data_IF_905817225681
#
_entry.id   IF_905817225681
#
_cell.length_a   1.000
_cell.length_b   1.000
_cell.length_c   1.000
_cell.angle_alpha   90.00
_cell.angle_beta   90.00
_cell.angle_gamma   90.00
#
_symmetry.space_group_name_H-M   'P 1'
#
loop_
_entity.id
_entity.type
_entity.pdbx_description
1 polymer ?
#
# COMPACT_ATOMS: atom_id res chain seq x y z
N UNK A 1 -17.20 30.88 -24.23
CA UNK A 1 -17.38 29.67 -23.65
C UNK A 1 -16.81 28.80 -24.32
N UNK A 2 -15.50 28.75 -24.41
CA UNK A 2 -15.12 27.49 -25.25
C UNK A 2 -14.89 26.54 -25.10
N UNK A 3 -15.65 25.57 -25.16
CA UNK A 3 -15.93 23.80 -25.32
C UNK A 3 -14.52 23.68 -25.36
N UNK A 4 -13.72 23.28 -24.54
CA UNK A 4 -12.49 22.47 -24.26
C UNK A 4 -13.14 21.63 -25.08
N UNK A 5 -12.33 20.93 -26.34
CA UNK A 5 -13.17 19.46 -26.18
C UNK A 5 -12.35 18.14 -25.47
N UNK A 6 -13.08 17.84 -24.62
CA UNK A 6 -12.21 16.94 -23.35
C UNK A 6 -11.96 15.77 -24.40
N UNK A 7 -10.86 15.72 -23.98
CA UNK A 7 -9.69 14.39 -25.09
C UNK A 7 -10.20 13.29 -24.53
N UNK A 8 -10.36 12.37 -25.69
CA UNK A 8 -10.70 10.71 -25.03
C UNK A 8 -9.63 9.68 -25.43
N UNK A 9 -9.59 9.09 -24.56
CA UNK A 9 -8.47 7.91 -24.30
C UNK A 9 -9.28 6.62 -24.32
N UNK A 10 -8.95 5.83 -25.77
CA UNK A 10 -9.55 4.25 -25.72
C UNK A 10 -8.73 3.41 -24.49
N UNK A 11 -9.19 2.86 -23.48
CA UNK A 11 -9.01 1.79 -22.49
C UNK A 11 -9.02 0.62 -22.95
N UNK A 12 -7.86 -0.26 -23.31
CA UNK A 12 -8.62 -1.83 -23.31
C UNK A 12 -9.71 -2.13 -22.84
N UNK A 13 -10.26 -3.52 -22.90
CA UNK A 13 -11.29 -3.85 -22.28
C UNK A 13 -10.57 -5.01 -20.86
N UNK A 14 -9.20 -5.11 -21.33
CA UNK A 14 -8.26 -5.76 -20.33
C UNK A 14 -8.35 -4.91 -18.98
N UNK A 15 -8.36 -3.35 -19.11
CA UNK A 15 -7.98 -2.46 -18.29
C UNK A 15 -9.33 -2.13 -17.15
N UNK A 16 -10.62 -2.04 -18.03
CA UNK A 16 -11.81 -1.96 -17.36
C UNK A 16 -12.25 -3.42 -16.24
N UNK A 17 -11.64 -4.65 -16.98
CA UNK A 17 -12.28 -5.82 -16.84
C UNK A 17 -11.56 -5.45 -15.14
N UNK A 18 -10.40 -5.85 -15.14
CA UNK A 18 -9.13 -4.89 -14.01
C UNK A 18 -9.40 -4.04 -13.27
N UNK A 19 -10.52 -3.29 -13.30
CA UNK A 19 -10.93 -2.04 -12.49
C UNK A 19 -12.27 -2.57 -11.79
N UNK A 20 -13.03 -3.73 -12.83
CA UNK A 20 -14.32 -4.09 -11.97
C UNK A 20 -13.59 -5.22 -10.97
N UNK A 21 -12.28 -5.84 -11.56
CA UNK A 21 -12.16 -7.07 -10.32
C UNK A 21 -11.79 -6.28 -9.05
N UNK A 22 -12.76 -7.37 -7.95
CA UNK A 22 -12.77 -7.51 -6.64
C UNK A 22 -12.43 -8.90 -6.11
N UNK A 23 -11.65 -9.88 -6.99
CA UNK A 23 -11.08 -10.98 -6.51
C UNK A 23 -10.46 -10.86 -5.02
N UNK A 24 -10.43 -11.44 -4.44
CA UNK A 24 -9.62 -11.78 -3.82
C UNK A 24 -8.15 -11.90 -3.89
N UNK A 25 -7.20 -11.23 -3.11
CA UNK A 25 -6.00 -11.03 -3.59
C UNK A 25 -4.99 -12.26 -2.63
N UNK A 26 -5.07 -13.50 -3.61
CA UNK A 26 -4.14 -14.74 -3.12
C UNK A 26 -2.95 -14.94 -3.49
N UNK A 27 -2.59 -13.90 -4.55
CA UNK A 27 -1.17 -14.18 -5.08
C UNK A 27 0.10 -13.62 -4.15
N UNK A 28 1.39 -14.39 -4.56
CA UNK A 28 2.49 -13.59 -3.71
C UNK A 28 3.22 -13.02 -4.54
N UNK A 29 3.89 -11.28 -4.22
CA UNK A 29 3.63 -11.60 -2.67
C UNK A 29 2.61 -10.45 -2.26
N UNK A 30 1.32 -10.12 -2.41
CA UNK A 30 0.72 -9.46 -2.37
C UNK A 30 -0.30 -9.22 -1.32
N UNK A 31 -0.31 -11.14 -1.18
CA UNK A 31 -0.96 -11.74 0.26
C UNK A 31 -0.42 -12.08 1.09
N UNK A 32 1.18 -11.51 1.15
CA UNK A 32 1.70 -11.64 2.73
C UNK A 32 1.41 -10.99 3.50
N UNK A 33 1.00 -9.93 3.36
CA UNK A 33 -0.19 -8.60 4.40
C UNK A 33 -1.10 -7.72 3.99
N UNK A 34 -2.25 -7.51 4.39
CA UNK A 34 -3.26 -7.17 3.63
C UNK A 34 -3.06 -5.55 4.44
N UNK A 35 -2.60 -4.88 3.52
CA UNK A 35 -2.65 -3.33 3.69
C UNK A 35 -3.94 -2.74 3.15
N UNK A 36 -4.30 -1.88 4.37
CA UNK A 36 -5.75 -1.25 4.32
C UNK A 36 -5.85 -0.72 2.81
N UNK A 37 -7.31 -0.36 2.13
CA UNK A 37 -7.59 0.68 1.34
C UNK A 37 -6.68 0.32 0.15
N UNK A 38 -5.97 -0.79 -0.06
CA UNK A 38 -5.35 -1.32 -1.89
C UNK A 38 -6.60 -1.65 -2.77
N UNK A 39 -5.65 -1.37 -3.51
CA UNK A 39 -6.61 -1.34 -5.08
C UNK A 39 -5.84 -2.93 -5.49
N UNK A 40 -6.64 -3.85 -6.47
CA UNK A 40 -6.36 -5.22 -7.03
C UNK A 40 -4.73 -4.93 -7.65
N UNK A 41 -4.05 -5.94 -7.68
CA UNK A 41 -3.14 -5.81 -8.37
C UNK A 41 -3.32 -5.84 -9.99
N UNK A 42 -4.08 -6.59 -10.17
CA UNK A 42 -4.65 -6.90 -11.71
C UNK A 42 -4.89 -5.15 -12.51
N UNK A 43 -5.28 -4.04 -11.31
CA UNK A 43 -5.45 -3.21 -11.96
C UNK A 43 -4.29 -2.41 -12.50
N UNK A 44 -3.68 -2.39 -11.17
CA UNK A 44 -2.16 -1.88 -11.65
C UNK A 44 -1.33 -2.41 -12.84
N UNK A 45 -1.38 -3.86 -12.81
CA UNK A 45 -0.73 -4.25 -14.06
C UNK A 45 -1.15 -4.63 -15.56
N UNK A 46 -2.33 -4.20 -15.56
CA UNK A 46 -3.30 -4.40 -16.65
C UNK A 46 -2.64 -2.44 -17.20
N UNK A 47 -3.22 -1.85 -16.07
CA UNK A 47 -2.50 -0.03 -16.65
C UNK A 47 -1.12 0.10 -16.81
N UNK A 48 -0.30 -0.76 -16.44
CA UNK A 48 1.52 -0.20 -16.59
C UNK A 48 1.41 -1.09 -17.88
N UNK A 49 0.42 -2.38 -18.50
CA UNK A 49 0.82 -2.69 -19.61
C UNK A 49 0.61 -1.85 -20.83
N UNK A 50 -0.35 -1.73 -20.58
CA UNK A 50 -1.49 -0.65 -21.69
C UNK A 50 -0.71 0.27 -22.05
N UNK A 51 -0.10 1.30 -20.40
CA UNK A 51 0.36 2.51 -20.83
C UNK A 51 1.94 2.97 -20.47
N UNK A 52 2.72 2.03 -20.60
CA UNK A 52 3.57 1.88 -20.95
C UNK A 52 4.76 1.15 -21.50
N UNK A 53 5.75 1.26 -21.69
CA UNK A 53 6.99 0.30 -22.22
C UNK A 53 7.84 -0.32 -21.57
N UNK A 54 8.92 -1.09 -21.71
CA UNK A 54 9.65 -1.98 -20.72
C UNK A 54 10.86 -0.92 -20.32
N UNK A 55 11.18 -0.41 -19.05
CA UNK A 55 12.34 0.08 -18.99
C UNK A 55 11.38 1.89 -18.37
N UNK A 56 9.96 1.70 -18.86
CA UNK A 56 9.78 3.51 -18.12
C UNK A 56 9.88 3.31 -16.63
N UNK A 57 9.78 4.97 -16.17
CA UNK A 57 9.51 4.89 -14.92
C UNK A 57 7.99 4.98 -14.44
N UNK A 58 7.66 4.51 -13.49
CA UNK A 58 5.73 4.19 -13.41
C UNK A 58 5.99 5.08 -11.78
N UNK A 59 5.46 5.71 -11.54
CA UNK A 59 5.26 6.42 -9.55
C UNK A 59 4.13 6.39 -9.15
N UNK A 60 4.28 6.36 -8.44
CA UNK A 60 2.72 5.95 -7.53
C UNK A 60 3.30 7.04 -5.83
N UNK A 61 2.52 8.22 -6.27
CA UNK A 61 2.87 9.40 -5.22
C UNK A 61 2.25 8.75 -3.34
N UNK A 62 1.31 7.86 -3.51
CA UNK A 62 0.66 7.14 -2.08
C UNK A 62 0.60 5.44 -2.28
N UNK A 63 1.89 5.38 -1.92
CA UNK A 63 2.03 3.76 -2.82
C UNK A 63 1.57 2.67 -1.56
N UNK A 64 1.30 3.24 -0.23
CA UNK A 64 0.70 2.30 0.68
C UNK A 64 2.05 0.78 0.19
N UNK A 65 1.02 -0.45 0.54
CA UNK A 65 1.39 -1.27 0.77
C UNK A 65 2.66 -1.86 -0.65
N UNK A 66 2.45 -1.20 -1.67
CA UNK A 66 3.64 -0.99 -3.02
C UNK A 66 2.96 -2.11 -4.09
N UNK A 67 2.05 -1.87 -4.38
CA UNK A 67 1.21 -2.58 -5.10
C UNK A 67 1.59 -2.14 -6.20
N UNK A 68 1.44 -1.03 -6.83
CA UNK A 68 2.14 -0.31 -7.92
C UNK A 68 3.61 -1.02 -8.43
N UNK A 69 4.22 -0.53 -7.75
CA UNK A 69 5.56 -1.14 -7.32
C UNK A 69 6.12 -2.70 -7.67
N UNK A 70 5.31 -3.37 -6.99
CA UNK A 70 5.29 -5.07 -7.33
C UNK A 70 5.38 -5.18 -9.29
N UNK A 71 3.88 -4.24 -9.00
CA UNK A 71 3.42 -5.09 -10.56
C UNK A 71 4.46 -4.16 -12.18
N UNK A 72 4.81 -3.04 -11.82
CA UNK A 72 5.66 -2.11 -12.17
C UNK A 72 7.01 -3.67 -12.52
N UNK A 73 7.79 -3.40 -11.07
CA UNK A 73 9.09 -4.35 -11.93
C UNK A 73 8.61 -5.85 -12.22
N UNK A 74 7.89 -6.73 -11.92
CA UNK A 74 7.70 -7.76 -12.68
C UNK A 74 7.12 -7.56 -14.30
N UNK A 75 6.58 -6.24 -14.53
CA UNK A 75 6.08 -6.02 -15.94
C UNK A 75 7.38 -4.98 -16.47
N UNK A 76 8.54 -4.97 -15.74
CA UNK A 76 9.81 -4.68 -16.15
C UNK A 76 10.05 -2.99 -16.65
N UNK A 77 9.23 -2.77 -15.59
CA UNK A 77 9.27 -1.29 -15.34
C UNK A 77 10.03 -0.89 -14.33
N UNK A 78 10.93 0.16 -14.49
CA UNK A 78 10.98 1.28 -13.05
C UNK A 78 10.14 1.69 -12.36
N UNK A 79 10.26 1.47 -11.10
CA UNK A 79 8.88 1.61 -9.93
C UNK A 79 9.66 3.17 -8.77
N UNK A 80 9.20 4.09 -8.84
CA UNK A 80 8.94 5.04 -7.73
C UNK A 80 7.85 4.93 -6.95
N UNK A 81 7.97 5.06 -5.53
CA UNK A 81 7.12 5.41 -4.43
C UNK A 81 6.95 6.00 -3.13
N UNK A 82 6.07 6.82 -2.93
CA UNK A 82 5.94 7.67 -1.84
C UNK A 82 5.03 6.93 -0.80
N UNK A 83 5.16 7.15 0.65
CA UNK A 83 3.84 7.08 1.39
C UNK A 83 4.82 7.83 2.58
N UNK A 84 3.97 8.55 3.71
CA UNK A 84 3.77 9.59 4.88
C UNK A 84 4.17 8.71 5.82
N UNK A 85 3.35 7.07 5.70
CA UNK A 85 3.92 6.13 6.66
C UNK A 85 4.89 5.13 6.77
N UNK A 86 5.77 4.95 7.44
CA UNK A 86 6.89 4.52 7.76
C UNK A 86 6.71 3.09 7.91
N UNK A 87 5.50 2.72 8.07
CA UNK A 87 4.74 0.95 8.10
C UNK A 87 4.35 0.78 6.53
N UNK A 88 4.06 1.63 5.72
CA UNK A 88 3.66 1.49 4.19
C UNK A 88 4.79 1.30 3.62
N UNK A 89 6.00 1.98 3.86
CA UNK A 89 6.79 2.04 2.92
C UNK A 89 7.98 0.64 3.41
N UNK A 90 8.20 0.52 4.81
CA UNK A 90 8.16 -0.75 5.62
C UNK A 90 7.49 -2.10 4.59
N UNK A 91 6.03 -2.06 4.20
CA UNK A 91 5.45 -3.20 3.79
C UNK A 91 6.18 -3.53 2.60
N UNK A 92 5.83 -2.03 1.43
CA UNK A 92 6.54 -1.92 0.29
C UNK A 92 8.11 -2.23 0.08
N UNK A 93 8.91 -1.66 0.49
CA UNK A 93 10.26 -2.63 1.14
C UNK A 93 10.65 -3.84 1.38
N UNK A 94 9.97 -4.55 1.89
CA UNK A 94 9.84 -6.15 2.77
C UNK A 94 9.72 -7.18 1.35
N UNK A 95 8.01 -6.53 0.65
CA UNK A 95 7.19 -7.28 -0.45
C UNK A 95 8.58 -6.61 -1.69
N UNK A 96 9.47 -6.21 -1.79
CA UNK A 96 10.01 -5.71 -2.78
C UNK A 96 11.77 -6.25 -2.81
N UNK A 97 12.16 -6.63 -1.87
CA UNK A 97 13.52 -7.03 -1.36
C UNK A 97 13.75 -8.34 -1.69
N UNK A 98 14.74 -8.77 -2.63
CA UNK A 98 15.01 -10.30 -2.35
C UNK A 98 15.52 -10.89 -1.63
N UNK A 99 15.05 -12.39 -0.95
CA UNK A 99 15.78 -13.22 -0.68
C UNK A 99 16.12 -14.28 -1.30
N UNK A 100 17.71 -14.46 -0.76
CA UNK A 100 18.61 -15.21 -1.51
C UNK A 100 18.69 -16.76 -1.05
N UNK A 101 19.05 -17.27 -1.79
CA UNK A 101 18.92 -18.80 -1.56
C UNK A 101 19.37 -19.79 -0.09
N UNK A 102 20.38 -18.64 0.07
CA UNK A 102 20.88 -19.03 2.00
C UNK A 102 20.05 -17.97 2.80
N UNK A 103 19.22 -17.21 2.22
CA UNK A 103 18.24 -17.00 3.63
C UNK A 103 17.63 -17.63 3.75
N UNK A 104 16.78 -18.60 2.53
CA UNK A 104 15.70 -19.38 2.64
C UNK A 104 16.57 -20.52 3.43
N UNK A 105 17.44 -20.91 3.83
CA UNK A 105 18.12 -22.54 4.07
C UNK A 105 18.20 -21.69 5.61
N UNK A 106 18.79 -20.23 5.97
CA UNK A 106 18.74 -19.79 7.31
C UNK A 106 17.47 -19.42 7.96
N UNK A 107 16.38 -19.10 7.18
CA UNK A 107 15.08 -18.70 8.05
C UNK A 107 14.51 -20.35 7.81
N UNK A 108 14.64 -21.62 7.40
CA UNK A 108 14.24 -22.80 7.64
C UNK A 108 14.89 -23.27 8.36
N UNK A 109 16.26 -23.16 9.03
CA UNK A 109 17.02 -23.62 10.13
C UNK A 109 16.47 -22.61 11.56
N UNK A 110 16.26 -21.82 11.06
CA UNK A 110 15.46 -20.84 12.45
C UNK A 110 14.13 -21.00 12.96
N UNK A 111 13.30 -21.37 11.75
CA UNK A 111 12.06 -21.89 12.01
C UNK A 111 12.14 -23.46 12.45
N UNK A 112 13.33 -24.05 11.77
CA UNK A 112 13.23 -25.48 13.50
C UNK A 112 13.60 -25.19 14.28
N UNK A 113 14.60 -24.48 14.67
CA UNK A 113 15.11 -24.21 16.27
C UNK A 113 13.63 -23.90 16.86
N UNK A 114 12.50 -22.83 16.26
CA UNK A 114 11.44 -21.92 17.35
C UNK A 114 10.75 -23.45 17.53
N UNK A 115 10.37 -24.93 16.43
CA UNK A 115 9.80 -25.70 17.13
C UNK A 115 9.73 -26.02 18.54
N UNK A 116 11.37 -26.18 19.00
CA UNK A 116 11.03 -26.52 20.19
C UNK A 116 11.34 -25.56 21.45
N UNK A 117 11.17 -23.99 21.05
CA UNK A 117 11.35 -23.04 21.88
C UNK A 117 9.79 -22.61 22.69
N UNK A 118 9.56 -22.52 24.03
CA UNK A 118 8.64 -21.61 24.80
C UNK A 118 8.36 -20.38 24.47
N UNK A 119 7.48 -19.83 24.12
CA UNK A 119 6.59 -18.50 24.28
C UNK A 119 6.69 -17.90 25.36
N UNK A 120 6.24 -18.90 26.33
CA UNK A 120 6.20 -18.61 27.30
C UNK A 120 7.15 -18.12 28.65
N UNK A 121 8.31 -18.78 28.21
CA UNK A 121 9.48 -18.61 29.05
C UNK A 121 10.73 -17.53 28.76
N UNK A 122 10.26 -16.42 27.93
CA UNK A 122 10.99 -15.59 27.42
C UNK A 122 10.79 -13.93 28.22
N UNK A 123 12.02 -14.18 28.88
CA UNK A 123 11.61 -12.21 29.16
C UNK A 123 12.13 -11.35 28.17
N UNK A 124 11.61 -9.87 27.54
CA UNK A 124 11.64 -9.95 26.59
C UNK A 124 12.38 -8.40 26.72
N UNK A 125 13.90 -8.68 25.85
CA UNK A 125 14.88 -7.41 25.56
C UNK A 125 14.25 -6.35 24.59
N UNK A 126 14.18 -5.26 24.77
CA UNK A 126 13.17 -4.48 24.21
C UNK A 126 14.24 -3.57 23.49
N UNK A 127 13.79 -2.84 22.45
CA UNK A 127 14.45 -1.88 21.33
C UNK A 127 13.91 -0.85 21.62
N UNK A 128 13.01 -0.27 22.67
CA UNK A 128 11.98 0.59 23.06
C UNK A 128 11.66 1.12 24.34
N UNK A 129 11.91 2.54 24.69
CA UNK A 129 11.45 2.77 25.78
C UNK A 129 10.13 2.68 26.42
N UNK A 130 10.34 2.19 27.92
CA UNK A 130 8.97 2.30 28.55
C UNK A 130 7.94 2.64 28.42
N UNK A 131 8.08 3.40 27.99
CA UNK A 131 7.14 4.60 27.32
C UNK A 131 6.65 4.19 25.87
N UNK A 132 7.66 4.19 25.33
CA UNK A 132 7.49 4.04 23.64
C UNK A 132 6.66 2.11 23.75
N UNK A 133 7.07 1.75 24.86
CA UNK A 133 6.50 0.48 25.03
C UNK A 133 5.20 0.39 25.02
N UNK A 134 5.06 1.26 26.33
CA UNK A 134 3.22 1.23 26.60
C UNK A 134 2.42 1.63 25.36
N UNK A 135 2.78 2.69 24.92
CA UNK A 135 2.02 3.21 23.85
C UNK A 135 1.69 1.99 22.65
N UNK A 136 2.41 1.21 21.87
CA UNK A 136 2.58 0.24 21.17
C UNK A 136 2.07 -0.70 21.84
N UNK A 137 2.17 -1.34 22.59
CA UNK A 137 1.01 -2.33 23.58
C UNK A 137 -0.39 -2.12 24.23
N UNK A 138 -0.32 -0.84 23.28
CA UNK A 138 -2.11 -0.22 24.07
C UNK A 138 -2.73 -1.39 23.09
N UNK A 139 -3.77 -1.76 24.14
CA UNK A 139 -5.09 -2.17 24.45
C UNK A 139 -5.26 -3.85 23.34
N UNK A 140 -3.49 -4.52 23.37
CA UNK A 140 -3.10 -5.82 23.47
C UNK A 140 -3.23 -6.42 24.35
N UNK A 141 -3.87 -7.78 24.52
CA UNK A 141 -4.18 -8.75 25.50
C UNK A 141 -2.66 -9.39 25.86
N UNK A 142 -2.95 -9.74 27.28
CA UNK A 142 -1.42 -10.17 27.85
C UNK A 142 -0.87 -11.21 26.78
N UNK A 143 -1.51 -12.46 26.38
CA UNK A 143 -1.02 -13.54 26.10
C UNK A 143 -0.18 -13.13 24.74
N UNK A 144 -1.05 -12.21 24.41
CA UNK A 144 -0.79 -11.71 22.96
C UNK A 144 0.54 -10.92 23.30
N UNK A 145 0.60 -10.25 24.09
CA UNK A 145 2.20 -9.50 23.77
C UNK A 145 2.85 -10.52 24.41
N UNK A 146 3.03 -11.53 25.28
CA UNK A 146 3.83 -12.46 25.71
C UNK A 146 4.55 -13.02 24.38
N UNK A 147 3.48 -13.46 23.54
CA UNK A 147 4.06 -14.13 22.15
C UNK A 147 4.83 -13.13 21.23
N UNK A 148 4.00 -11.70 20.76
CA UNK A 148 4.89 -11.14 20.23
C UNK A 148 5.81 -10.61 20.49
N UNK A 149 6.31 -10.02 22.04
CA UNK A 149 7.80 -9.67 22.04
C UNK A 149 8.27 -10.73 22.01
N UNK A 150 8.05 -11.91 22.33
CA UNK A 150 9.18 -13.03 22.16
C UNK A 150 9.49 -13.59 20.91
N UNK A 151 8.74 -13.55 20.19
CA UNK A 151 8.98 -13.85 18.32
C UNK A 151 9.55 -12.43 17.99
N UNK A 152 9.23 -11.78 18.27
CA UNK A 152 10.33 -10.18 17.92
C UNK A 152 11.80 -10.15 18.24
N UNK A 153 12.17 -10.71 19.77
CA UNK A 153 13.08 -11.11 19.97
C UNK A 153 14.02 -11.85 19.33
N UNK A 154 13.37 -13.40 18.86
CA UNK A 154 14.03 -14.53 18.07
C UNK A 154 14.07 -13.55 16.85
N UNK A 155 13.17 -12.66 16.07
CA UNK A 155 13.38 -12.32 14.75
C UNK A 155 15.06 -11.53 14.76
N UNK A 156 14.88 -10.59 16.14
CA UNK A 156 16.30 -9.85 16.16
C UNK A 156 17.89 -10.47 16.06
N UNK A 157 17.67 -11.74 16.34
CA UNK A 157 18.83 -12.70 16.26
C UNK A 157 18.68 -12.98 14.96
N UNK A 158 17.82 -12.72 13.69
CA UNK A 158 18.36 -13.46 12.04
C UNK A 158 19.43 -12.45 12.08
N UNK A 159 21.01 -12.92 11.23
CA UNK A 159 21.98 -12.00 11.20
C UNK A 159 21.86 -11.18 9.82
N UNK A 160 20.56 -10.98 8.94
CA UNK A 160 20.37 -9.69 8.13
C UNK A 160 19.44 -9.56 8.14
N UNK A 161 19.63 -7.65 7.78
CA UNK A 161 18.05 -7.43 7.96
C UNK A 161 16.86 -7.67 7.12
N UNK A 162 17.18 -8.15 5.76
CA UNK A 162 16.48 -8.55 4.84
C UNK A 162 15.27 -9.89 5.21
N UNK A 163 16.09 -10.67 6.13
CA UNK A 163 15.63 -11.39 6.66
C UNK A 163 14.37 -11.71 7.69
N UNK A 164 15.43 -10.81 8.50
CA UNK A 164 14.28 -9.73 9.94
C UNK A 164 12.88 -8.95 9.59
N UNK A 165 13.19 -8.18 8.49
CA UNK A 165 12.38 -7.62 7.67
C UNK A 165 11.05 -8.24 6.74
N UNK A 166 11.87 -9.42 6.17
CA UNK A 166 10.32 -10.62 5.88
C UNK A 166 9.75 -11.47 6.48
N UNK A 167 10.51 -11.67 7.78
CA UNK A 167 9.99 -12.60 9.04
C UNK A 167 8.59 -11.13 9.66
N UNK A 168 9.27 -10.53 9.76
CA UNK A 168 8.31 -9.05 10.45
C UNK A 168 7.11 -8.84 9.64
N UNK A 169 7.11 -8.86 8.09
CA UNK A 169 6.46 -8.83 7.34
C UNK A 169 5.04 -9.74 7.88
N UNK A 170 5.53 -11.16 7.91
CA UNK A 170 4.56 -12.62 7.60
C UNK A 170 4.17 -12.39 9.29
N UNK A 171 4.44 -11.71 10.52
CA UNK A 171 4.21 -11.41 12.00
C UNK A 171 3.38 -10.26 11.87
N UNK A 172 3.54 -9.29 11.01
CA UNK A 172 1.95 -8.70 10.69
C UNK A 172 0.98 -9.25 10.13
N UNK A 173 0.88 -9.82 9.62
CA UNK A 173 0.04 -11.22 9.00
C UNK A 173 -0.89 -11.94 9.72
N UNK A 174 0.03 -12.01 10.70
CA UNK A 174 -0.08 -13.07 12.26
C UNK A 174 -1.07 -11.89 13.42
N UNK A 175 -0.07 -10.93 13.11
CA UNK A 175 -0.72 -10.10 13.88
C UNK A 175 -2.36 -9.66 13.69
N UNK A 176 -2.34 -8.96 12.31
CA UNK A 176 -3.75 -8.65 12.10
C UNK A 176 -4.48 -9.99 11.78
N UNK A 177 -4.50 -11.33 11.53
CA UNK A 177 -5.10 -12.35 11.94
C UNK A 177 -6.21 -12.75 13.09
N UNK A 178 -4.88 -12.31 14.04
CA UNK A 178 -5.46 -12.63 15.53
C UNK A 178 -6.12 -11.52 16.34
N UNK A 179 -5.79 -10.11 15.76
CA UNK A 179 -6.06 -9.11 16.72
C UNK A 179 -7.03 -7.90 15.85
N UNK A 180 -7.03 -8.30 14.35
CA UNK A 180 -7.67 -7.01 13.84
C UNK A 180 -9.33 -8.07 13.67
N UNK A 181 -10.59 -6.84 14.28
CA UNK A 181 -12.00 -6.93 14.38
C UNK A 181 -12.20 -8.44 15.23
N UNK A 182 -11.07 -8.93 16.36
CA UNK A 182 -11.65 -9.66 17.01
C UNK A 182 -11.69 -9.65 18.58
N UNK A 183 -12.68 -10.86 18.74
CA UNK A 183 -13.45 -10.87 20.48
C UNK A 183 -12.24 -11.65 21.26
N UNK A 184 -12.16 -12.95 20.31
CA UNK A 184 -10.87 -13.76 21.01
C UNK A 184 -9.79 -13.95 20.28
N UNK A 185 -8.93 -14.37 21.35
CA UNK A 185 -7.40 -14.63 20.61
C UNK A 185 -7.55 -16.24 20.64
N UNK A 186 -6.43 -16.49 19.63
CA UNK A 186 -5.93 -17.76 19.62
C UNK A 186 -4.98 -17.55 20.55
N UNK A 187 -4.48 -18.96 20.77
CA UNK A 187 -3.57 -19.43 22.13
C UNK A 187 -2.14 -19.37 21.52
N UNK A 188 -0.87 -18.90 22.66
CA UNK A 188 0.07 -18.22 22.49
C UNK A 188 1.06 -19.77 21.40
N UNK A 189 0.35 -20.68 21.53
CA UNK A 189 0.50 -22.24 21.22
C UNK A 189 0.57 -22.33 19.57
N UNK A 190 -0.67 -21.70 19.07
CA UNK A 190 -1.67 -21.43 17.86
C UNK A 190 -1.14 -20.19 17.36
N UNK A 191 -0.63 -19.05 18.15
CA UNK A 191 0.39 -18.05 17.12
C UNK A 191 1.61 -18.51 17.08
N UNK A 192 2.13 -19.24 17.66
CA UNK A 192 3.52 -19.83 17.08
C UNK A 192 3.58 -20.47 15.95
N UNK A 193 2.73 -21.76 15.84
CA UNK A 193 1.77 -22.75 15.01
C UNK A 193 1.59 -22.13 13.47
N UNK A 194 0.91 -20.89 13.87
CA UNK A 194 0.55 -20.66 12.28
C UNK A 194 1.64 -19.26 12.14
N UNK A 195 2.63 -18.82 12.68
CA UNK A 195 3.44 -18.04 12.59
C UNK A 195 4.75 -18.72 11.47
N UNK A 196 4.97 -19.95 12.14
CA UNK A 196 5.95 -20.86 11.60
C UNK A 196 5.39 -21.25 9.94
N UNK A 197 4.18 -21.78 10.39
CA UNK A 197 3.49 -22.01 8.91
C UNK A 197 3.83 -20.94 7.77
N UNK A 198 3.00 -20.36 8.16
CA UNK A 198 3.05 -19.21 6.92
C UNK A 198 4.86 -18.42 6.94
N UNK A 199 5.25 -18.44 7.48
CA UNK A 199 7.02 -18.01 6.91
C UNK A 199 6.92 -18.92 6.66
N UNK A 200 6.82 -20.89 6.52
CA UNK A 200 7.52 -21.46 5.76
C UNK A 200 7.24 -21.11 4.36
N UNK A 201 5.70 -21.43 4.45
CA UNK A 201 4.63 -21.16 3.11
C UNK A 201 5.35 -19.81 2.44
N UNK A 202 5.59 -18.93 2.77
CA UNK A 202 5.72 -17.72 2.21
C UNK A 202 6.93 -17.81 1.92
N UNK A 203 8.13 -17.98 2.56
CA UNK A 203 9.86 -18.24 2.05
C UNK A 203 9.59 -18.85 1.17
N UNK A 204 8.94 -19.89 0.39
CA UNK A 204 9.04 -21.03 -0.84
C UNK A 204 8.49 -19.85 -1.54
N UNK A 205 6.65 -19.35 -1.98
CA UNK A 205 6.35 -18.97 -2.81
C UNK A 205 6.86 -17.33 -2.87
N UNK A 206 7.56 -16.84 -2.11
CA UNK A 206 7.97 -15.55 -2.42
C UNK A 206 9.12 -15.59 -3.29
N UNK A 207 9.58 -16.90 -2.46
CA UNK A 207 11.54 -17.13 -3.54
C UNK A 207 10.94 -17.28 -5.07
N UNK A 208 9.82 -18.17 -5.03
CA UNK A 208 9.44 -18.62 -6.47
C UNK A 208 9.14 -17.17 -7.49
N UNK A 209 8.56 -16.09 -6.94
CA UNK A 209 7.97 -14.91 -7.19
C UNK A 209 9.22 -14.24 -7.62
N UNK A 210 9.78 -14.23 -7.15
CA UNK A 210 10.84 -13.21 -7.01
C UNK A 210 12.24 -13.98 -8.17
N UNK A 211 12.37 -15.44 -8.13
CA UNK A 211 13.04 -15.91 -9.45
C UNK A 211 12.28 -15.56 -11.16
N UNK A 212 10.77 -15.76 -10.52
CA UNK A 212 10.14 -15.59 -12.10
C UNK A 212 10.54 -14.20 -12.34
N UNK A 213 10.26 -13.39 -11.47
CA UNK A 213 10.59 -11.51 -11.64
C UNK A 213 11.78 -11.55 -12.02
N UNK A 214 12.86 -12.03 -11.80
CA UNK A 214 14.20 -11.67 -11.96
C UNK A 214 14.85 -12.56 -13.27
N UNK A 215 14.25 -13.32 -14.08
CA UNK A 215 13.91 -13.95 -15.14
C UNK A 215 13.19 -13.29 -15.82
N UNK A 216 12.38 -12.93 -16.12
CA UNK A 216 11.48 -12.11 -17.30
C UNK A 216 12.77 -10.61 -17.10
N UNK A 217 12.79 -10.39 -16.10
CA UNK A 217 13.57 -8.55 -16.22
C UNK A 217 15.28 -9.28 -16.81
N UNK A 218 15.67 -10.05 -17.12
CA UNK A 218 16.72 -10.94 -17.50
C UNK A 218 17.95 -10.29 -16.30
N UNK A 219 17.64 -10.41 -15.29
CA UNK A 219 18.55 -9.82 -14.12
C UNK A 219 18.78 -10.72 -13.12
N UNK A 220 20.28 -10.76 -12.30
CA UNK A 220 19.80 -11.80 -10.95
C UNK A 220 19.39 -11.10 -9.82
N UNK A 221 18.47 -11.92 -9.41
CA UNK A 221 17.47 -11.67 -7.95
C UNK A 221 18.05 -10.73 -7.56
N UNK A 222 19.34 -10.36 -6.36
CA UNK A 222 19.66 -9.45 -5.78
C UNK A 222 19.71 -8.04 -6.33
N UNK A 223 19.66 -7.31 -7.90
CA UNK A 223 19.51 -6.54 -8.77
C UNK A 223 18.18 -6.22 -8.73
N UNK A 224 17.41 -7.05 -8.63
CA UNK A 224 15.65 -6.63 -8.46
C UNK A 224 15.77 -5.14 -7.32
N UNK A 225 16.09 -4.73 -6.40
CA UNK A 225 15.94 -3.43 -5.97
C UNK A 225 16.47 -2.38 -6.63
N UNK A 226 17.00 -2.81 -7.62
CA UNK A 226 17.67 -1.54 -8.36
C UNK A 226 16.91 -1.26 -9.58
N UNK A 227 15.72 -1.63 -9.54
CA UNK A 227 13.98 -1.43 -10.31
C UNK A 227 13.17 -0.53 -9.48
N UNK A 228 13.83 -0.31 -8.08
CA UNK A 228 12.47 0.74 -7.42
C UNK A 228 13.17 1.94 -6.47
N UNK A 229 12.52 2.48 -6.07
CA UNK A 229 12.63 3.36 -4.98
C UNK A 229 11.72 3.72 -4.14
N UNK A 230 11.64 3.34 -2.94
CA UNK A 230 10.42 3.79 -2.05
C UNK A 230 10.96 4.43 -0.76
N UNK A 231 10.16 5.87 -0.51
CA UNK A 231 10.91 7.19 -0.28
C UNK A 231 9.68 7.14 1.14
N UNK A 232 9.88 7.31 2.36
CA UNK A 232 9.26 7.32 3.55
C UNK A 232 9.08 9.09 3.36
N UNK A 233 7.95 9.77 2.53
CA UNK A 233 7.65 11.01 2.95
C UNK A 233 6.90 11.45 2.71
N UNK A 234 6.35 12.95 2.50
CA UNK A 234 5.28 13.19 1.83
C UNK A 234 5.73 13.60 0.43
N UNK A 235 4.51 13.41 -0.70
CA UNK A 235 4.72 13.42 -1.96
C UNK A 235 4.77 15.20 -2.38
N UNK A 236 4.30 16.26 -1.81
CA UNK A 236 4.70 17.31 -2.04
C UNK A 236 6.36 17.68 -2.00
N UNK A 237 6.44 18.36 -2.67
CA UNK A 237 8.22 18.86 -2.72
C UNK A 237 9.21 17.39 -3.06
N UNK A 238 9.09 16.23 -3.89
CA UNK A 238 9.38 15.54 -4.52
C UNK A 238 9.87 15.28 -5.50
N UNK A 239 10.32 16.59 -6.01
CA UNK A 239 10.70 17.19 -7.51
C UNK A 239 12.08 17.29 -6.67
N UNK A 240 12.53 17.79 -5.95
CA UNK A 240 13.61 18.30 -5.12
C UNK A 240 14.22 17.53 -4.41
N UNK A 241 13.51 16.12 -4.30
CA UNK A 241 13.91 15.02 -2.93
C UNK A 241 15.31 14.10 -3.52
N UNK A 242 15.65 14.07 -5.03
CA UNK A 242 16.87 13.23 -5.48
C UNK A 242 17.13 11.84 -5.28
N UNK A 243 16.50 11.53 -4.41
CA UNK A 243 16.52 10.13 -4.15
C UNK A 243 15.65 9.07 -5.64
N UNK A 244 15.26 9.91 -6.48
CA UNK A 244 14.62 9.16 -7.58
C UNK A 244 15.59 9.72 -8.57
N UNK A 245 17.03 8.45 -9.16
CA UNK A 245 17.94 8.98 -10.11
C UNK A 245 17.49 10.04 -11.41
N UNK A 246 18.32 10.93 -11.51
CA UNK A 246 17.92 11.93 -12.60
C UNK A 246 17.17 10.79 -13.98
N UNK A 247 18.31 9.98 -14.13
CA UNK A 247 18.23 8.97 -15.39
C UNK A 247 17.21 8.42 -15.28
N UNK A 248 16.53 8.05 -14.87
CA UNK A 248 14.99 7.70 -14.36
C UNK A 248 13.76 8.49 -14.63
N UNK A 249 14.08 9.79 -15.04
CA UNK A 249 13.13 10.28 -15.01
C UNK A 249 13.25 11.16 -16.67
N UNK A 250 11.83 11.66 -17.70
CA UNK A 250 10.77 11.97 -16.75
C UNK A 250 9.72 10.68 -16.48
N UNK A 251 8.78 10.71 -15.83
CA UNK A 251 7.81 9.50 -14.89
C UNK A 251 7.03 9.41 -16.26
N UNK A 252 6.59 8.09 -16.95
CA UNK A 252 5.77 7.92 -18.01
C UNK A 252 3.65 7.82 -17.49
N UNK A 253 4.04 7.10 -16.24
CA UNK A 253 2.82 6.52 -15.86
C UNK A 253 2.60 6.91 -14.19
N UNK A 254 1.80 7.66 -13.83
CA UNK A 254 1.24 7.47 -12.42
C UNK A 254 0.17 6.47 -12.28
N UNK A 255 0.32 5.33 -11.58
CA UNK A 255 -1.03 4.48 -10.82
C UNK A 255 -0.82 4.91 -9.17
N UNK A 256 -2.31 5.03 -9.01
CA UNK A 256 -2.02 5.67 -7.80
C UNK A 256 -3.71 5.60 -6.96
N UNK A 257 -3.71 5.19 -5.45
CA UNK A 257 -4.62 5.57 -4.97
C UNK A 257 -4.81 6.61 -3.44
N UNK A 258 -4.85 7.93 -3.98
CA UNK A 258 -4.95 8.70 -2.86
C UNK A 258 -5.57 8.71 -1.77
N UNK A 259 -5.78 8.97 -0.23
CA UNK A 259 -6.46 8.90 0.65
C UNK A 259 -7.71 9.40 -0.11
N UNK A 260 -8.65 8.90 0.50
CA UNK A 260 -10.36 9.35 0.11
C UNK A 260 -10.67 10.31 0.46
N UNK A 261 -11.24 11.58 0.11
CA UNK A 261 -11.98 13.12 0.69
C UNK A 261 -13.00 12.77 1.90
N UNK A 262 -13.18 13.10 2.78
CA UNK A 262 -14.28 12.57 3.78
C UNK A 262 -14.04 10.73 4.69
N UNK A 263 -13.02 10.62 4.11
CA UNK A 263 -12.92 9.06 4.57
C UNK A 263 -11.79 8.20 5.29
N UNK A 264 -12.37 8.18 6.48
CA UNK A 264 -11.30 7.65 7.74
C UNK A 264 -10.63 6.33 7.81
N UNK A 265 -9.95 6.27 7.09
CA UNK A 265 -9.27 4.76 6.76
C UNK A 265 -8.10 4.64 8.12
N UNK A 266 -8.39 3.75 9.09
CA UNK A 266 -7.64 3.42 10.27
C UNK A 266 -6.36 2.49 9.17
N UNK A 267 -5.61 3.31 8.27
CA UNK A 267 -4.42 2.42 7.57
C UNK A 267 -3.35 1.65 8.86
N UNK A 268 -3.01 2.60 9.73
CA UNK A 268 -1.64 2.36 10.78
C UNK A 268 -1.93 1.72 11.93
N UNK A 269 -3.50 1.26 12.28
CA UNK A 269 -4.17 0.58 13.13
C UNK A 269 -5.07 -0.16 13.58
N UNK A 270 -5.21 -1.47 14.24
CA UNK A 270 -5.88 -2.60 14.24
C UNK A 270 -6.68 -2.13 15.57
N UNK A 271 -8.38 -2.88 14.98
CA UNK A 271 -9.16 -2.73 16.01
C UNK A 271 -9.21 -4.49 16.74
N UNK A 272 -8.91 -4.07 18.73
CA UNK A 272 -9.20 -5.52 18.59
C UNK A 272 -10.10 -4.61 20.05
N UNK A 273 -10.60 -6.03 20.61
CA UNK A 273 -11.63 -6.39 21.39
C UNK A 273 -12.57 -5.34 20.82
N UNK A 274 -13.41 -5.77 19.90
CA UNK A 274 -14.48 -4.76 19.21
C UNK A 274 -13.91 -3.47 18.75
N UNK A 275 -13.26 -2.12 19.22
CA UNK A 275 -13.48 -0.99 18.36
C UNK A 275 -11.88 -0.35 19.37
N UNK A 276 -11.39 -0.80 19.81
CA UNK A 276 -10.29 -0.43 20.62
C UNK A 276 -8.82 -0.34 19.70
N UNK A 277 -8.31 0.58 19.12
CA UNK A 277 -7.35 0.82 18.04
C UNK A 277 -5.99 0.62 19.23
N UNK A 278 -5.28 -0.69 18.28
CA UNK A 278 -3.76 -0.34 18.56
C UNK A 278 -3.11 0.47 17.48
N UNK A 279 -1.62 0.67 18.10
CA UNK A 279 -0.87 1.23 16.73
C UNK A 279 0.34 -0.46 16.92
N UNK A 280 0.04 -1.43 17.25
CA UNK A 280 0.45 -2.72 16.87
C UNK A 280 1.58 -3.06 16.07
N UNK A 281 0.99 -2.74 14.97
CA UNK A 281 1.63 -2.73 13.48
C UNK A 281 2.81 -2.38 13.51
N UNK A 282 3.09 -1.21 13.73
CA UNK A 282 4.42 -0.35 14.21
C UNK A 282 5.20 -1.16 14.88
N UNK A 283 4.80 -1.59 16.19
CA UNK A 283 5.77 -2.28 17.07
C UNK A 283 5.88 -3.59 16.18
N UNK A 284 5.47 -4.39 15.89
CA UNK A 284 5.43 -5.56 15.03
C UNK A 284 6.61 -5.35 13.99
N UNK A 285 6.40 -4.34 12.95
CA UNK A 285 7.13 -4.33 12.03
C UNK A 285 8.63 -3.07 12.47
N UNK A 286 8.72 -3.04 13.58
CA UNK A 286 9.66 -1.98 14.10
C UNK A 286 9.75 -0.56 13.43
N UNK A 287 8.85 0.13 13.48
CA UNK A 287 8.71 0.98 12.64
C UNK A 287 8.39 2.35 13.68
N UNK A 288 8.36 3.23 13.83
CA UNK A 288 7.75 4.63 14.72
C UNK A 288 6.43 4.91 14.19
N UNK A 289 5.62 5.05 14.37
CA UNK A 289 4.08 5.94 13.85
C UNK A 289 4.46 7.17 14.14
N UNK A 290 3.56 8.08 13.34
CA UNK A 290 3.48 9.32 12.96
C UNK A 290 3.11 9.87 14.26
N UNK A 291 2.71 11.27 14.05
CA UNK A 291 2.42 12.22 15.07
C UNK A 291 0.96 12.50 15.36
N UNK A 292 0.14 10.93 15.52
CA UNK A 292 -1.29 10.83 15.75
C UNK A 292 -2.10 10.60 13.98
N UNK A 293 -3.49 10.28 13.86
CA UNK A 293 -4.11 9.93 13.13
C UNK A 293 -4.12 11.59 11.86
N UNK A 294 -3.71 12.16 12.26
CA UNK A 294 -3.88 13.63 11.42
C UNK A 294 -2.58 13.18 10.08
N UNK A 295 -1.57 12.86 11.10
CA UNK A 295 -0.08 12.50 10.10
C UNK A 295 -0.20 12.06 8.82
N UNK A 296 -1.14 10.72 9.03
CA UNK A 296 -1.85 10.08 7.82
C UNK A 296 -2.84 10.78 6.84
N UNK A 297 -3.44 11.30 7.07
CA UNK A 297 -4.61 11.91 6.39
C UNK A 297 -4.16 13.15 5.51
N UNK A 298 -4.45 13.79 4.45
CA UNK A 298 -4.90 15.16 3.75
C UNK A 298 -5.12 15.83 4.23
N UNK A 299 -6.44 15.31 5.08
CA UNK A 299 -7.53 16.07 5.43
C UNK A 299 -8.35 15.84 6.26
N UNK A 300 -8.94 16.15 7.48
CA UNK A 300 -10.00 15.66 8.27
C UNK A 300 -11.34 16.10 7.56
N UNK A 301 -12.17 14.95 8.09
CA UNK A 301 -13.98 14.98 7.48
C UNK A 301 -14.92 15.59 7.70
N UNK A 302 -14.36 17.22 8.76
CA UNK A 302 -15.06 17.93 8.86
C UNK A 302 -15.31 19.14 7.36
N UNK A 303 -15.48 19.86 7.03
CA UNK A 303 -15.77 20.72 5.81
C UNK A 303 -14.53 21.29 5.98
N UNK A 304 -13.83 21.94 6.93
CA UNK A 304 -12.56 22.63 7.20
C UNK A 304 -11.37 21.94 6.74
N UNK A 305 -11.12 20.80 7.05
CA UNK A 305 -10.55 19.45 6.85
C UNK A 305 -10.59 18.75 5.62
N UNK A 306 -11.90 19.08 4.63
CA UNK A 306 -12.26 18.68 3.31
C UNK A 306 -11.47 19.68 2.51
N UNK A 307 -11.71 21.32 2.76
CA UNK A 307 -11.01 22.00 2.23
C UNK A 307 -9.11 22.02 1.99
N UNK A 308 -9.08 21.69 3.58
CA UNK A 308 -7.51 21.13 3.35
C UNK A 308 -7.30 19.75 2.49
N UNK A 309 -8.06 18.81 2.32
CA UNK A 309 -7.73 17.74 1.91
C UNK A 309 -7.66 18.25 -0.14
N UNK A 310 -8.69 19.13 -0.11
CA UNK A 310 -7.95 19.36 -2.12
C UNK A 310 -6.92 20.34 -2.16
N UNK A 311 -6.86 21.36 -0.96
CA UNK A 311 -5.24 22.16 -1.18
C UNK A 311 -3.82 21.30 -1.00
N UNK A 312 -4.39 20.33 -0.38
CA UNK A 312 -3.05 19.48 -0.20
C UNK A 312 -2.99 18.93 -1.15
N UNK A 313 -3.74 18.02 -1.85
CA UNK A 313 -4.14 17.17 -3.18
C UNK A 313 -3.39 18.11 -4.01
N UNK A 314 -3.95 19.43 -4.61
CA UNK A 314 -3.17 20.13 -5.75
C UNK A 314 -1.71 20.65 -5.23
N UNK A 315 -1.25 20.39 -4.04
CA UNK A 315 -0.14 21.07 -3.80
C UNK A 315 0.81 19.45 -4.00
N UNK A 316 0.27 18.30 -3.91
CA UNK A 316 1.10 16.90 -4.01
C UNK A 316 1.15 16.96 -5.45
N UNK A 317 0.15 16.90 -6.36
CA UNK A 317 0.36 16.65 -7.82
C UNK A 317 0.51 18.11 -8.46
N UNK A 318 0.69 19.18 -8.18
CA UNK A 318 1.77 20.01 -8.42
C UNK A 318 3.62 19.97 -8.54
N UNK A 319 3.95 19.43 -7.43
CA UNK A 319 5.38 18.15 -7.07
C UNK A 319 5.53 17.33 -7.73
N UNK A 320 4.34 16.49 -8.20
CA UNK A 320 4.26 15.38 -8.71
C UNK A 320 4.37 15.54 -10.92
N UNK A 321 3.81 16.61 -11.30
CA UNK A 321 3.82 17.22 -12.11
C UNK A 321 4.80 17.21 -12.93
N UNK A 322 6.24 17.83 -11.96
CA UNK A 322 7.61 18.37 -12.55
C UNK A 322 8.38 17.01 -12.85
N UNK A 323 7.59 15.86 -12.17
CA UNK A 323 8.14 14.80 -12.28
C UNK A 323 8.14 13.65 -13.87
N UNK A 324 7.02 14.08 -14.64
CA UNK A 324 6.52 13.57 -15.46
C UNK A 324 6.96 13.79 -17.30
N UNK A 325 6.66 13.14 -18.09
CA UNK A 325 7.06 13.45 -19.67
C UNK A 325 5.79 14.15 -19.88
N UNK A 326 5.61 15.06 -20.89
CA UNK A 326 4.87 15.87 -21.57
C UNK A 326 3.39 14.92 -21.81
N UNK A 327 3.64 13.93 -22.32
CA UNK A 327 2.40 13.02 -22.48
C UNK A 327 2.45 11.79 -21.44
N UNK A 328 2.50 12.15 -20.68
CA UNK A 328 2.35 10.59 -19.06
C UNK A 328 1.08 11.01 -18.81
N UNK A 329 0.59 9.69 -18.11
CA UNK A 329 -1.26 9.75 -17.85
C UNK A 329 -1.01 9.32 -16.82
N UNK A 330 -1.98 9.72 -15.63
CA UNK A 330 -2.21 9.30 -14.51
C UNK A 330 -3.54 8.80 -14.30
N UNK A 331 -3.43 7.86 -13.55
CA UNK A 331 -4.74 6.68 -13.19
C UNK A 331 -4.69 6.60 -11.71
N UNK A 332 -5.82 6.86 -11.52
CA UNK A 332 -6.18 7.22 -10.06
C UNK A 332 -7.59 6.53 -9.66
N UNK A 333 -7.57 5.61 -8.34
CA UNK A 333 -9.02 4.75 -8.49
C UNK A 333 -9.26 5.35 -6.87
N UNK A 334 -10.14 6.29 -7.15
CA UNK A 334 -11.17 7.13 -5.94
C UNK A 334 -12.16 6.97 -5.66
N UNK A 335 -12.85 7.12 -3.97
CA UNK A 335 -13.96 7.07 -3.58
C UNK A 335 -14.36 8.36 -2.91
N UNK A 336 -15.29 8.67 -3.05
CA UNK A 336 -16.43 9.86 -2.65
C UNK A 336 -17.11 9.60 -1.67
N UNK A 337 -17.08 10.07 -0.08
CA UNK A 337 -18.05 10.64 0.89
C UNK A 337 -19.12 10.99 0.42
N UNK A 338 -19.36 11.97 -0.25
CA UNK A 338 -20.22 12.59 -0.71
C UNK A 338 -19.85 13.50 -2.40
N UNK A 339 -20.12 12.21 -3.26
CA UNK A 339 -19.54 12.45 -4.28
C UNK A 339 -20.27 13.37 -5.30
N UNK A 340 -21.79 14.09 -5.01
CA UNK A 340 -22.01 15.24 -5.82
C UNK A 340 -21.12 16.36 -5.38
N UNK A 341 -20.65 16.66 -4.40
CA UNK A 341 -19.62 17.90 -4.88
C UNK A 341 -18.17 17.91 -4.65
N UNK A 342 -17.86 16.66 -3.81
CA UNK A 342 -16.23 16.01 -4.15
C UNK A 342 -15.57 15.84 -5.06
N UNK A 343 -16.12 15.21 -6.05
CA UNK A 343 -15.79 15.12 -7.46
C UNK A 343 -15.02 16.26 -7.95
N UNK A 344 -16.49 17.15 -8.39
CA UNK A 344 -16.27 18.26 -8.66
C UNK A 344 -14.51 19.34 -7.81
N UNK A 345 -14.77 19.11 -6.61
CA UNK A 345 -13.75 19.72 -5.86
C UNK A 345 -12.24 19.44 -6.23
N UNK A 346 -11.92 17.64 -6.53
CA UNK A 346 -11.00 16.93 -7.07
C UNK A 346 -10.81 17.04 -8.28
N UNK A 347 -11.20 17.20 -9.07
CA UNK A 347 -11.25 17.94 -10.56
C UNK A 347 -10.75 19.04 -10.59
N UNK A 348 -10.89 20.13 -9.80
CA UNK A 348 -10.37 21.32 -9.64
C UNK A 348 -9.07 21.60 -9.19
N UNK A 349 -8.80 20.67 -7.79
CA UNK A 349 -7.56 20.67 -7.52
C UNK A 349 -6.33 19.96 -8.43
N UNK A 350 -6.66 18.83 -9.40
CA UNK A 350 -6.13 18.60 -11.02
C UNK A 350 -6.03 19.09 -11.53
N UNK A 351 -6.99 19.99 -11.91
CA UNK A 351 -7.13 21.28 -12.79
C UNK A 351 -6.26 22.70 -12.44
N UNK A 352 -5.94 22.42 -10.65
CA UNK A 352 -4.85 23.74 -10.48
C UNK A 352 -3.47 23.31 -10.43
N UNK A 353 -3.60 22.03 -10.40
CA UNK A 353 -2.02 21.40 -10.15
C UNK A 353 -1.50 21.13 -12.25
N UNK A 354 -2.57 21.74 -12.82
CA UNK A 354 -2.19 21.42 -13.96
C UNK A 354 -2.27 20.62 -15.26
N UNK A 355 -3.47 19.87 -14.39
CA UNK A 355 -3.79 18.57 -15.15
C UNK A 355 -5.27 18.60 -15.73
N UNK A 356 -5.43 18.06 -16.88
CA UNK A 356 -6.65 17.73 -17.74
C UNK A 356 -7.37 16.73 -17.36
N UNK A 357 -8.81 16.18 -16.77
CA UNK A 357 -9.19 15.62 -17.15
C UNK A 357 -9.52 14.70 -18.47
N UNK A 358 -8.82 13.40 -19.01
CA UNK A 358 -9.15 12.38 -20.06
C UNK A 358 -10.37 11.19 -19.70
N UNK A 359 -11.35 11.89 -20.80
CA UNK A 359 -12.37 10.81 -20.95
C UNK A 359 -12.23 9.48 -21.26
N UNK A 360 -12.62 8.61 -20.73
CA UNK A 360 -12.91 7.02 -21.30
C UNK A 360 -13.60 7.17 -22.70
N UNK A 361 -12.98 6.64 -23.70
CA UNK A 361 -13.68 6.45 -24.96
C UNK A 361 -13.84 4.39 -24.82
N UNK A 362 -15.38 4.27 -24.20
CA UNK A 362 -15.72 3.32 -24.07
C UNK A 362 -17.35 3.27 -24.29
N UNK A 363 -18.01 1.94 -24.81
CA UNK A 363 -19.49 1.58 -24.41
C UNK A 363 -19.69 0.79 -23.63
N UNK A 364 -19.29 0.63 -22.78
CA UNK A 364 -19.14 -0.69 -21.75
C UNK A 364 -20.25 0.17 -20.02
N UNK A 365 -21.20 -0.34 -20.00
CA UNK A 365 -22.20 -0.08 -18.80
C UNK A 365 -21.26 0.78 -17.58
N UNK A 366 -20.39 0.00 -17.52
CA UNK A 366 -19.60 1.05 -16.32
C UNK A 366 -18.76 2.21 -16.62
N UNK A 367 -19.06 2.33 -17.90
CA UNK A 367 -18.45 3.89 -18.28
C UNK A 367 -19.72 5.04 -18.12
N UNK A 368 -19.84 5.84 -17.45
CA UNK A 368 -20.53 7.13 -17.09
C UNK A 368 -20.02 8.21 -17.10
N UNK A 369 -20.17 9.22 -17.97
CA UNK A 369 -19.47 10.38 -18.05
C UNK A 369 -17.98 10.44 -18.38
N UNK A 370 -17.68 9.62 -19.12
CA UNK A 370 -16.29 9.16 -19.80
C UNK A 370 -15.53 8.76 -18.19
N UNK A 371 -15.92 8.29 -17.56
CA UNK A 371 -15.49 7.56 -16.07
C UNK A 371 -16.18 6.15 -15.95
N UNK A 372 -14.95 5.20 -15.30
CA UNK A 372 -14.95 4.22 -14.72
C UNK A 372 -15.50 4.02 -13.70
N UNK A 373 -16.98 3.36 -13.51
CA UNK A 373 -17.63 3.62 -12.25
C UNK A 373 -17.39 1.96 -11.63
N UNK A 374 -17.11 1.52 -10.15
CA UNK A 374 -17.43 0.47 -9.63
C UNK A 374 -18.13 0.29 -8.68
N UNK A 375 -18.77 -0.75 -8.03
CA UNK A 375 -19.36 -1.07 -7.05
C UNK A 375 -18.48 -1.74 -6.35
N UNK A 376 -18.27 -1.74 -5.04
CA UNK A 376 -17.56 -2.54 -3.79
C UNK A 376 -18.35 -2.84 -2.58
N UNK A 377 -18.64 -4.16 -2.55
CA UNK A 377 -19.64 -4.98 -1.78
C UNK A 377 -19.14 -4.84 -0.70
N UNK A 378 -20.19 -4.87 0.74
CA UNK A 378 -19.18 -5.44 1.74
C UNK A 378 -18.37 -3.98 2.64
N UNK A 379 -18.19 -3.15 1.99
CA UNK A 379 -17.38 -1.72 2.50
C UNK A 379 -18.29 -1.59 3.54
N UNK A 380 -18.16 -1.76 4.21
CA UNK A 380 -18.61 -1.22 5.94
C UNK A 380 -17.93 0.17 6.29
N UNK A 381 -18.49 1.32 5.73
CA UNK A 381 -18.13 2.42 6.34
C UNK A 381 -18.68 2.70 7.45
N UNK A 382 -18.16 3.95 8.19
CA UNK A 382 -19.05 3.98 9.72
C UNK A 382 -20.10 4.59 9.51
N UNK A 383 -20.67 5.39 8.47
CA UNK A 383 -21.59 5.88 8.27
C UNK A 383 -22.69 4.94 8.07
N UNK A 384 -23.02 3.66 7.69
CA UNK A 384 -23.95 2.33 7.89
C UNK A 384 -24.73 2.89 8.87
N UNK A 385 -24.06 2.76 10.26
CA UNK A 385 -24.94 3.06 11.37
C UNK A 385 -25.70 4.12 11.73
N UNK A 386 -25.61 5.65 11.23
CA UNK A 386 -25.83 6.29 11.04
C UNK A 386 -27.26 6.84 9.58
N UNK A 387 -27.70 5.42 9.67
CA UNK A 387 -28.78 4.92 8.43
C UNK A 387 -28.14 6.01 6.86
N UNK A 388 -27.17 6.03 6.70
CA UNK A 388 -26.50 6.92 5.86
C UNK A 388 -26.06 6.01 4.40
N UNK A 389 -25.90 5.94 3.48
CA UNK A 389 -25.91 4.84 2.23
C UNK A 389 -24.17 5.28 2.22
N UNK A 390 -23.26 4.61 2.21
CA UNK A 390 -21.38 4.49 2.40
C UNK A 390 -21.44 4.61 1.15
N UNK A 391 -20.63 5.21 0.65
CA UNK A 391 -19.23 5.34 -0.59
C UNK A 391 -19.20 4.16 -0.79
N UNK A 392 -19.65 3.40 -1.60
CA UNK A 392 -19.64 2.34 -1.97
C UNK A 392 -19.25 2.18 -3.52
N UNK A 393 -18.92 3.35 -3.77
CA UNK A 393 -18.26 3.35 -5.55
C UNK A 393 -17.22 3.49 -5.45
N UNK A 394 -16.31 3.51 -5.91
CA UNK A 394 -15.26 3.99 -6.52
C UNK A 394 -15.09 4.54 -8.19
N UNK A 395 -14.12 5.47 -8.31
CA UNK A 395 -14.32 5.59 -9.86
C UNK A 395 -13.02 6.14 -9.90
N UNK A 396 -12.59 5.20 -11.42
CA UNK A 396 -11.24 5.77 -11.99
C UNK A 396 -11.18 7.19 -12.62
N UNK A 397 -10.14 7.70 -12.12
CA UNK A 397 -10.02 9.15 -12.80
C UNK A 397 -8.65 9.09 -14.04
N UNK A 398 -8.72 9.92 -14.94
CA UNK A 398 -7.46 9.37 -15.77
C UNK A 398 -7.53 10.99 -16.02
N UNK A 399 -6.02 11.35 -16.07
CA UNK A 399 -5.53 12.78 -16.09
C UNK A 399 -4.55 12.60 -17.03
N UNK A 400 -4.12 13.75 -17.52
CA UNK A 400 -2.91 14.22 -18.39
C UNK A 400 -2.27 15.77 -18.04
N UNK A 401 -1.05 16.01 -18.42
CA UNK A 401 -0.63 17.07 -18.50
C UNK A 401 -1.18 18.29 -19.29
N UNK A 402 -1.74 19.87 -18.71
CA UNK A 402 -2.56 20.25 -19.49
C UNK A 402 -1.38 21.06 -19.87
N UNK A 403 -0.99 21.02 -21.80
CA UNK A 403 -0.37 21.65 -22.23
C UNK A 403 -0.79 23.05 -22.69
#
# INVERSE_FOLDING_TARGET
>A
MNATTQQRLHVPQAVIDAVLNQDKVDEPPHNLYKYPARFAPSFAREVIKAFSTEGDLILDPFCGGGTTLLEAMTAKRRAAGMDVSSLATFIARAKTTPISVHDRYALSAWLDSLESDDPTLSQPTVSYSPEEREQYERNIPTEAKTFFAWIIDRIALLPKHRQQAFARLVLLSIGQWALDYKTRLPAPSALKSEFIARLRAATQSYFNFLSSTAQANGLPRHRLTSLRRIINRDAHGSEADGRIPSSWLPAKLVVTSPPYPGVHVVYHRWQVNGRRETPAPFWLANQRDGAGASFYMLGSREETGLQTYFTRLQAVFASVRLLLSDDALVFQLVAFSKPSWQLASFLRAMEQAGFSEVSVDSRADCVVDGRIWRHVPGRKWYAIKQGKIPASKEVLLIHRLRV
#
